data_IF_495900140576
#
_entry.id   IF_495900140576
#
_cell.length_a   1.000
_cell.length_b   1.000
_cell.length_c   1.000
_cell.angle_alpha   90.00
_cell.angle_beta   90.00
_cell.angle_gamma   90.00
#
_symmetry.space_group_name_H-M   'P 1'
#
loop_
_entity.id
_entity.type
_entity.pdbx_description
1 polymer ?
#
# COMPACT_ATOMS: atom_id res chain seq x y z
N UNK A 1 -17.78 -11.31 -64.29
CA UNK A 1 -16.41 -12.22 -65.31
C UNK A 1 -15.94 -13.33 -63.61
N UNK A 2 -16.39 -14.19 -63.69
CA UNK A 2 -15.90 -15.15 -62.77
C UNK A 2 -14.67 -16.07 -62.23
N UNK A 3 -14.45 -15.82 -61.52
CA UNK A 3 -13.13 -16.29 -61.42
C UNK A 3 -12.26 -17.16 -61.56
N UNK A 4 -13.13 -18.13 -62.05
CA UNK A 4 -12.20 -19.42 -62.85
C UNK A 4 -11.70 -19.06 -64.37
N UNK A 5 -12.12 -17.78 -64.93
CA UNK A 5 -11.60 -17.05 -66.36
C UNK A 5 -10.39 -16.54 -66.29
N UNK A 6 -9.56 -16.11 -64.88
CA UNK A 6 -8.58 -15.66 -65.09
C UNK A 6 -7.19 -16.89 -65.16
N UNK A 7 -6.26 -15.98 -66.23
CA UNK A 7 -4.91 -17.13 -66.42
C UNK A 7 -4.46 -17.32 -65.18
N UNK A 8 -3.80 -18.28 -64.76
CA UNK A 8 -3.13 -19.41 -63.98
C UNK A 8 -2.09 -18.35 -63.05
N UNK A 9 -1.46 -17.86 -63.86
CA UNK A 9 -0.19 -16.22 -63.30
C UNK A 9 -1.08 -15.28 -62.30
N UNK A 10 -2.41 -14.53 -62.67
CA UNK A 10 -3.12 -13.69 -62.15
C UNK A 10 -3.26 -14.61 -60.97
N UNK A 11 -4.04 -16.23 -60.75
CA UNK A 11 -3.97 -16.65 -59.86
C UNK A 11 -3.56 -16.85 -58.69
N UNK A 12 -2.58 -17.05 -59.17
CA UNK A 12 -1.60 -17.25 -57.97
C UNK A 12 -0.58 -15.94 -57.24
N UNK A 13 -0.55 -14.98 -58.15
CA UNK A 13 -0.39 -13.14 -58.17
C UNK A 13 -1.73 -12.79 -56.76
N UNK A 14 -2.67 -13.26 -56.95
CA UNK A 14 -3.77 -12.57 -56.06
C UNK A 14 -3.96 -13.74 -54.69
N UNK A 15 -4.03 -14.72 -55.00
CA UNK A 15 -3.79 -15.47 -53.43
C UNK A 15 -2.69 -15.24 -52.69
N UNK A 16 -1.19 -14.87 -53.29
CA UNK A 16 0.48 -14.36 -52.50
C UNK A 16 -0.29 -12.96 -52.14
N UNK A 17 -1.63 -12.38 -52.17
CA UNK A 17 -1.32 -10.77 -51.79
C UNK A 17 -2.72 -11.13 -50.68
N UNK A 18 -3.39 -11.97 -51.19
CA UNK A 18 -4.59 -12.15 -49.62
C UNK A 18 -4.18 -12.89 -48.76
N UNK A 19 -2.82 -13.35 -48.38
CA UNK A 19 -2.00 -14.20 -47.64
C UNK A 19 -1.19 -12.95 -46.56
N UNK A 20 -0.79 -12.18 -47.48
CA UNK A 20 0.37 -11.16 -46.69
C UNK A 20 0.04 -9.97 -45.56
N UNK A 21 -1.89 -10.00 -45.81
CA UNK A 21 -2.71 -9.10 -44.92
C UNK A 21 -3.15 -9.60 -43.27
N UNK A 22 -2.63 -10.56 -42.64
CA UNK A 22 -2.31 -11.17 -41.62
C UNK A 22 -0.97 -11.15 -40.93
N UNK A 23 -1.55 -10.00 -40.83
CA UNK A 23 -0.12 -9.43 -39.59
C UNK A 23 -1.04 -9.70 -38.48
N UNK A 24 -0.34 -10.24 -37.50
CA UNK A 24 -0.90 -10.85 -36.36
C UNK A 24 -0.57 -9.39 -35.63
N UNK A 25 -2.07 -8.89 -35.18
CA UNK A 25 -2.35 -7.76 -34.44
C UNK A 25 -1.09 -8.06 -33.29
N UNK A 26 -0.53 -8.18 -32.75
CA UNK A 26 -0.21 -8.13 -31.29
C UNK A 26 -0.42 -6.81 -30.70
N UNK A 27 -1.50 -6.91 -29.97
CA UNK A 27 -1.86 -5.88 -29.19
C UNK A 27 -1.13 -6.02 -28.47
N UNK A 28 0.28 -5.40 -27.65
CA UNK A 28 1.18 -5.09 -27.35
C UNK A 28 -0.03 -4.66 -25.92
N UNK A 29 -0.27 -5.66 -24.57
CA UNK A 29 -0.80 -5.08 -23.97
C UNK A 29 0.16 -4.35 -23.13
N UNK A 30 -0.22 -3.09 -23.87
CA UNK A 30 0.52 -1.72 -22.68
C UNK A 30 -0.09 -2.46 -21.28
N UNK A 31 1.87 -2.43 -20.67
CA UNK A 31 1.65 -3.05 -19.10
C UNK A 31 0.84 -1.71 -18.45
N UNK A 32 -0.25 -1.89 -18.05
CA UNK A 32 -1.07 -0.66 -17.20
C UNK A 32 -0.06 0.19 -16.48
N UNK A 33 0.03 1.11 -16.79
CA UNK A 33 1.25 2.21 -15.83
C UNK A 33 0.66 2.02 -14.58
N UNK A 34 1.55 1.44 -13.65
CA UNK A 34 1.95 1.71 -12.55
C UNK A 34 1.85 3.06 -11.79
N UNK A 35 1.31 3.79 -10.73
CA UNK A 35 0.98 4.95 -10.56
C UNK A 35 2.50 4.69 -9.83
N UNK A 36 2.44 4.11 -8.79
CA UNK A 36 3.90 4.04 -8.17
C UNK A 36 4.53 2.84 -8.22
N UNK A 37 5.57 2.58 -8.63
CA UNK A 37 6.97 1.59 -8.40
C UNK A 37 8.04 1.88 -7.33
N UNK A 38 7.74 2.17 -6.33
CA UNK A 38 8.62 2.26 -5.49
C UNK A 38 9.72 1.52 -4.89
N UNK A 39 11.06 1.68 -5.21
CA UNK A 39 12.35 0.18 -4.72
C UNK A 39 13.09 1.38 -4.02
N UNK A 40 12.57 1.97 -3.36
CA UNK A 40 13.70 2.16 -2.02
C UNK A 40 15.16 2.95 -2.30
N UNK A 41 15.62 3.68 -3.94
CA UNK A 41 16.85 3.85 -4.32
C UNK A 41 17.56 5.11 -3.59
N UNK A 42 16.48 6.58 -3.07
CA UNK A 42 16.37 7.36 -2.24
C UNK A 42 14.92 7.45 -1.31
N UNK A 43 15.11 8.44 -0.52
CA UNK A 43 13.95 8.94 0.60
C UNK A 43 13.09 10.20 0.14
N UNK A 44 13.83 10.74 -1.30
CA UNK A 44 13.68 12.23 -1.81
C UNK A 44 11.82 12.41 -1.40
N UNK A 45 11.09 11.44 -1.58
CA UNK A 45 9.38 11.27 -2.26
C UNK A 45 8.61 11.08 -0.67
N UNK A 46 9.24 10.86 0.64
CA UNK A 46 9.22 10.70 1.69
C UNK A 46 9.36 11.16 2.78
N UNK A 47 8.49 12.17 3.46
CA UNK A 47 8.72 13.00 4.55
C UNK A 47 8.23 12.31 5.96
N UNK A 48 9.53 12.64 7.13
CA UNK A 48 8.83 11.89 8.21
C UNK A 48 7.41 12.07 9.14
N UNK A 49 7.17 11.09 9.24
CA UNK A 49 5.72 11.08 10.26
C UNK A 49 6.01 11.05 11.75
N UNK A 50 5.87 12.05 12.40
CA UNK A 50 5.97 12.12 13.96
C UNK A 50 4.89 12.34 14.66
N UNK A 51 4.83 11.86 16.13
CA UNK A 51 3.61 11.73 16.87
C UNK A 51 4.16 13.11 17.93
N UNK A 52 3.88 14.09 18.03
CA UNK A 52 3.69 14.94 19.37
C UNK A 52 4.46 14.72 20.65
N UNK A 53 3.56 13.41 20.74
CA UNK A 53 4.08 13.09 22.66
C UNK A 53 4.61 12.11 22.24
N UNK A 54 5.38 11.54 21.48
CA UNK A 54 6.48 10.56 20.93
C UNK A 54 7.87 11.30 20.91
N UNK A 55 8.70 10.82 21.91
CA UNK A 55 10.19 11.43 22.21
C UNK A 55 11.48 10.58 21.16
N UNK A 56 11.27 9.30 21.30
CA UNK A 56 12.65 8.70 20.91
C UNK A 56 11.55 8.03 19.05
N UNK A 57 12.31 8.38 17.88
CA UNK A 57 11.80 8.18 16.73
C UNK A 57 12.16 6.41 16.53
N UNK A 58 11.63 6.01 15.08
CA UNK A 58 12.18 4.89 14.74
C UNK A 58 12.98 5.54 13.44
N UNK A 59 13.69 4.93 13.11
CA UNK A 59 15.03 4.82 11.83
C UNK A 59 14.40 4.24 10.40
N UNK A 60 14.98 5.18 9.40
CA UNK A 60 14.56 4.57 8.29
C UNK A 60 15.50 5.36 7.57
N UNK A 61 16.27 3.71 6.70
CA UNK A 61 17.71 4.25 5.85
C UNK A 61 17.20 3.43 4.67
N UNK A 62 18.16 3.32 3.67
CA UNK A 62 18.15 2.78 2.41
C UNK A 62 19.53 1.91 3.40
N UNK A 63 18.98 0.51 2.64
CA UNK A 63 19.85 -0.97 2.87
C UNK A 63 20.35 -1.53 1.55
N UNK A 64 21.33 -2.07 1.19
CA UNK A 64 21.47 -2.75 0.47
C UNK A 64 20.92 -4.32 0.64
N UNK A 65 20.73 -4.89 -0.49
CA UNK A 65 19.61 -6.09 -0.50
C UNK A 65 19.92 -7.47 -1.77
N UNK A 66 21.01 -7.70 -1.71
CA UNK A 66 21.70 -8.58 -2.65
C UNK A 66 22.31 -7.68 -3.87
N UNK A 67 21.61 -7.55 -4.88
CA UNK A 67 22.32 -6.35 -6.37
C UNK A 67 21.28 -5.05 -6.14
N UNK A 68 20.39 -4.67 -5.22
CA UNK A 68 19.55 -3.95 -4.80
C UNK A 68 19.57 -3.10 -3.90
N UNK A 69 18.60 -1.84 -3.33
CA UNK A 69 18.15 -1.25 -2.18
C UNK A 69 17.20 -1.85 -1.71
N UNK A 70 17.02 -1.91 -0.88
CA UNK A 70 15.64 -1.99 0.41
C UNK A 70 15.50 -1.18 1.93
N UNK A 71 14.58 -0.27 1.73
CA UNK A 71 13.87 0.41 2.78
C UNK A 71 14.22 -0.59 4.14
N UNK A 72 15.52 -0.30 5.19
CA UNK A 72 15.13 -0.39 6.59
C UNK A 72 14.92 0.00 7.52
N UNK A 73 13.70 -0.51 8.16
CA UNK A 73 12.87 0.32 9.34
C UNK A 73 13.49 -0.39 10.50
N UNK A 74 13.86 0.04 11.38
CA UNK A 74 14.09 -0.22 12.94
C UNK A 74 13.27 0.17 14.02
N UNK A 75 12.85 -0.06 15.16
CA UNK A 75 11.94 0.36 15.92
C UNK A 75 12.62 -0.31 17.78
N UNK A 76 13.15 0.33 17.89
CA UNK A 76 13.26 0.46 19.45
C UNK A 76 13.49 1.46 20.54
N UNK A 77 11.83 0.90 21.48
CA UNK A 77 11.14 1.59 22.07
C UNK A 77 10.55 2.93 21.55
N UNK A 78 10.13 3.24 20.19
CA UNK A 78 10.10 4.37 19.66
C UNK A 78 9.00 4.20 18.45
N UNK A 79 8.28 5.06 18.44
CA UNK A 79 7.86 5.35 17.38
C UNK A 79 7.43 6.81 16.22
N UNK A 80 7.78 5.83 14.72
CA UNK A 80 7.66 7.27 13.82
C UNK A 80 7.41 6.41 12.18
N UNK A 81 6.92 7.51 11.34
CA UNK A 81 6.70 6.83 9.76
C UNK A 81 7.59 7.16 8.80
N UNK A 82 6.96 6.86 7.52
CA UNK A 82 6.95 7.89 6.72
C UNK A 82 6.35 7.72 5.80
N UNK A 83 5.63 8.98 5.32
CA UNK A 83 4.35 9.72 4.52
C UNK A 83 5.01 10.06 3.54
N UNK A 84 4.45 9.38 2.40
CA UNK A 84 4.62 9.31 1.33
C UNK A 84 3.53 10.61 0.65
N UNK A 85 3.98 11.68 0.21
CA UNK A 85 3.52 12.92 -0.22
C UNK A 85 2.47 12.88 -0.89
N UNK A 86 2.71 12.41 -1.97
CA UNK A 86 1.69 12.08 -3.63
C UNK A 86 0.36 11.43 -2.51
N UNK A 87 -0.39 11.92 -3.72
CA UNK A 87 -1.86 11.03 -3.47
C UNK A 87 -2.42 10.57 -4.80
N UNK A 88 -2.89 9.67 -5.18
CA UNK A 88 -3.87 9.14 -6.45
C UNK A 88 -4.87 8.49 -5.92
N UNK A 89 -5.62 8.35 -7.02
CA UNK A 89 -6.93 7.87 -7.33
C UNK A 89 -6.96 6.34 -6.98
N UNK A 90 -7.87 5.89 -5.53
CA UNK A 90 -7.88 4.47 -5.56
C UNK A 90 -8.91 3.61 -6.51
N UNK A 91 -9.62 4.51 -7.23
CA UNK A 91 -10.51 3.94 -8.30
C UNK A 91 -9.68 3.88 -9.59
N UNK A 92 -9.02 4.43 -9.64
CA UNK A 92 -8.20 4.49 -10.93
C UNK A 92 -6.87 3.60 -10.60
N UNK A 93 -6.23 3.43 -9.37
CA UNK A 93 -5.61 2.67 -9.23
C UNK A 93 -5.85 1.57 -7.58
N UNK A 94 -6.85 0.67 -7.99
CA UNK A 94 -7.12 0.61 -7.01
C UNK A 94 -6.26 -1.08 -5.89
N UNK A 95 -5.15 -1.13 -6.80
CA UNK A 95 -3.93 -2.11 -6.43
C UNK A 95 -2.79 -2.00 -5.83
N UNK A 96 -2.82 -2.43 -4.56
CA UNK A 96 -1.19 -2.17 -3.82
C UNK A 96 -0.84 -3.33 -3.74
N UNK A 97 0.78 -3.69 -3.72
CA UNK A 97 1.10 -4.36 -4.25
C UNK A 97 2.86 -4.25 -3.61
N UNK A 98 3.38 -5.58 -2.39
CA UNK A 98 4.48 -4.92 -1.61
C UNK A 98 5.30 -5.85 -1.35
N UNK A 99 6.55 -6.06 -1.03
CA UNK A 99 7.24 -6.96 -0.28
C UNK A 99 8.45 -6.74 1.19
N UNK A 100 7.99 -7.57 1.96
CA UNK A 100 8.65 -6.84 3.36
C UNK A 100 8.78 -8.17 3.84
N UNK A 101 10.03 -8.30 4.74
CA UNK A 101 10.20 -8.78 5.96
C UNK A 101 10.52 -8.43 7.36
N UNK A 102 10.29 -9.12 8.33
CA UNK A 102 10.55 -8.83 9.94
C UNK A 102 11.59 -9.50 10.58
N UNK A 103 11.95 -8.82 11.37
CA UNK A 103 13.40 -9.66 12.19
C UNK A 103 12.49 -10.66 13.22
N UNK A 104 11.05 -9.83 13.85
CA UNK A 104 10.77 -10.67 15.01
C UNK A 104 9.37 -10.10 15.30
N UNK A 105 8.45 -10.63 15.80
CA UNK A 105 7.15 -9.93 16.37
C UNK A 105 7.62 -9.56 18.16
N UNK A 106 6.72 -8.48 18.22
CA UNK A 106 6.45 -8.14 19.91
C UNK A 106 5.95 -9.55 20.62
N UNK A 107 6.28 -9.72 22.13
CA UNK A 107 5.94 -10.35 22.93
C UNK A 107 4.61 -9.93 23.53
N UNK A 108 5.16 -8.24 24.07
CA UNK A 108 3.62 -7.93 24.03
C UNK A 108 2.42 -7.53 23.75
N UNK A 109 3.09 -7.30 22.12
CA UNK A 109 2.13 -6.93 21.41
C UNK A 109 1.11 -7.78 21.18
N UNK A 110 -0.23 -7.00 21.18
CA UNK A 110 -1.68 -7.24 21.21
C UNK A 110 -2.36 -6.00 20.54
N UNK A 111 -3.23 -6.83 19.24
CA UNK A 111 -4.07 -5.62 18.36
C UNK A 111 -5.43 -5.36 18.96
N UNK A 112 -5.37 -5.59 20.31
CA UNK A 112 -7.18 -5.50 20.87
C UNK A 112 -6.54 -4.57 21.94
N UNK A 113 -5.18 -3.88 22.01
CA UNK A 113 -4.94 -3.22 23.40
C UNK A 113 -4.62 -1.96 22.78
N UNK A 114 -4.44 -0.93 23.42
CA UNK A 114 -3.53 0.30 23.63
C UNK A 114 -2.33 -0.20 23.65
N UNK A 115 -1.99 -0.47 25.32
CA UNK A 115 -1.10 -1.05 25.65
C UNK A 115 0.23 -2.00 24.65
N UNK A 116 -0.20 -3.10 23.65
CA UNK A 116 -0.05 -4.06 22.93
C UNK A 116 -0.16 -3.18 21.29
N UNK A 117 -0.26 -2.02 20.79
CA UNK A 117 -0.73 -1.91 19.43
C UNK A 117 1.13 -0.95 18.82
N UNK A 118 1.93 -1.84 18.69
CA UNK A 118 2.95 -1.84 17.83
C UNK A 118 2.81 -2.84 17.10
N UNK A 119 3.83 -2.92 15.62
CA UNK A 119 4.23 -3.56 14.95
C UNK A 119 5.13 -3.40 14.47
N UNK A 120 6.29 -4.67 14.15
CA UNK A 120 7.16 -4.53 13.40
C UNK A 120 7.09 -4.07 11.92
N UNK A 121 6.23 -4.14 11.43
CA UNK A 121 5.59 -3.49 10.26
C UNK A 121 4.48 -3.19 9.95
N UNK A 122 4.03 -1.66 9.56
CA UNK A 122 2.75 -1.09 8.88
C UNK A 122 3.08 -0.41 7.43
N UNK A 123 2.08 -0.89 6.95
CA UNK A 123 2.05 0.11 5.55
C UNK A 123 0.47 0.60 5.63
N UNK A 124 0.29 1.57 5.63
CA UNK A 124 -0.84 2.52 5.75
C UNK A 124 -1.62 3.17 4.29
N UNK A 125 -2.75 2.86 4.07
CA UNK A 125 -3.66 4.05 2.84
C UNK A 125 -3.97 4.90 3.50
N UNK A 126 -4.02 6.23 3.17
CA UNK A 126 -4.46 7.06 4.32
C UNK A 126 -5.38 7.83 3.46
N UNK A 127 -7.04 7.52 3.84
CA UNK A 127 -7.59 8.29 2.81
C UNK A 127 -8.34 10.05 3.68
N UNK A 128 -7.93 10.63 1.97
CA UNK A 128 -8.44 12.18 2.04
C UNK A 128 -9.62 12.81 2.80
N UNK A 129 -9.51 13.46 3.24
CA UNK A 129 -10.75 14.37 4.48
C UNK A 129 -11.17 15.19 3.00
N UNK A 130 -12.41 14.92 2.77
CA UNK A 130 -13.12 15.97 1.88
C UNK A 130 -14.38 16.44 2.62
N UNK A 131 -14.11 17.80 3.15
CA UNK A 131 -14.64 19.01 3.91
C UNK A 131 -16.40 18.99 3.05
N UNK A 132 -16.67 19.01 1.57
CA UNK A 132 -17.87 19.12 1.02
C UNK A 132 -18.79 18.25 1.34
N UNK A 133 -18.17 16.37 1.50
CA UNK A 133 -18.86 15.37 1.85
C UNK A 133 -19.05 15.18 3.64
N UNK A 134 -18.55 15.49 4.16
CA UNK A 134 -18.37 15.55 5.69
C UNK A 134 -19.78 16.43 6.13
N UNK A 135 -19.76 15.10 7.19
CA UNK A 135 -21.15 15.90 8.15
C UNK A 135 -21.01 17.00 8.56
N UNK A 136 -21.67 17.79 9.22
CA UNK A 136 -21.66 19.00 10.23
C UNK A 136 -20.65 18.54 11.03
N UNK A 137 -20.78 17.62 12.14
CA UNK A 137 -20.56 17.52 12.98
C UNK A 137 -18.93 17.21 13.22
N UNK A 138 -18.88 15.91 12.12
CA UNK A 138 -17.77 16.02 11.48
C UNK A 138 -16.25 17.05 11.24
N UNK A 139 -16.97 18.18 10.47
CA UNK A 139 -16.56 19.11 9.92
C UNK A 139 -16.19 19.99 11.10
N UNK A 140 -16.61 20.50 11.74
CA UNK A 140 -16.25 20.92 13.26
C UNK A 140 -15.28 20.12 13.70
N UNK A 141 -15.15 19.02 13.68
CA UNK A 141 -14.17 18.51 14.38
C UNK A 141 -12.81 18.56 13.74
N UNK A 142 -12.87 18.45 12.10
CA UNK A 142 -11.80 18.34 11.64
C UNK A 142 -11.27 19.56 10.86
N UNK A 143 -12.27 20.87 11.25
CA UNK A 143 -11.64 22.49 11.36
C UNK A 143 -10.58 22.08 12.30
N UNK A 144 -11.23 22.06 13.87
CA UNK A 144 -10.47 22.58 15.39
C UNK A 144 -9.28 21.64 14.93
N UNK A 145 -9.08 20.33 14.21
CA UNK A 145 -8.19 19.60 14.14
C UNK A 145 -7.12 20.35 13.11
N UNK A 146 -7.48 20.74 12.07
CA UNK A 146 -6.48 21.60 11.16
C UNK A 146 -5.88 22.76 12.09
N UNK A 147 -6.87 23.60 12.61
CA UNK A 147 -6.11 24.78 13.62
C UNK A 147 -5.15 24.56 14.06
N UNK A 148 -4.89 23.30 15.17
CA UNK A 148 -4.22 22.67 16.34
C UNK A 148 -3.18 22.05 15.66
N UNK A 149 -2.78 21.62 14.03
CA UNK A 149 -2.07 20.80 13.96
C UNK A 149 -2.16 21.37 12.18
N UNK A 150 -2.28 22.42 11.52
CA UNK A 150 -1.75 22.97 10.97
C UNK A 150 -2.25 22.06 9.35
N UNK A 151 -3.12 20.96 9.37
CA UNK A 151 -3.70 20.11 8.32
C UNK A 151 -5.05 19.74 8.73
N UNK A 152 -5.98 18.62 7.90
CA UNK A 152 -6.62 17.85 8.30
C UNK A 152 -6.01 16.50 8.35
N UNK A 153 -7.17 16.25 8.93
CA UNK A 153 -6.24 14.46 9.54
C UNK A 153 -6.81 13.55 8.37
N UNK A 154 -6.24 12.21 8.02
CA UNK A 154 -6.95 11.88 7.45
C UNK A 154 -8.69 11.41 7.47
N UNK A 155 -9.59 11.25 6.72
CA UNK A 155 -10.80 10.75 6.78
C UNK A 155 -11.04 9.21 7.57
N UNK A 156 -10.20 8.66 7.32
CA UNK A 156 -9.86 7.37 7.25
C UNK A 156 -8.84 6.82 6.97
N UNK A 157 -8.32 5.71 7.58
CA UNK A 157 -7.27 4.62 7.35
C UNK A 157 -7.38 3.28 7.17
N UNK A 158 -6.94 2.61 6.73
CA UNK A 158 -6.22 1.16 6.35
C UNK A 158 -5.16 1.08 6.71
N UNK A 159 -4.33 0.34 7.44
CA UNK A 159 -2.77 -0.29 7.84
C UNK A 159 -3.22 -1.95 7.50
N UNK A 160 -2.25 -2.62 6.82
CA UNK A 160 -1.77 -3.80 6.38
C UNK A 160 -0.46 -3.87 7.56
N UNK A 161 -0.87 -4.42 8.82
CA UNK A 161 0.44 -5.07 9.55
C UNK A 161 0.67 -6.71 9.68
N UNK A 162 1.71 -6.89 9.89
CA UNK A 162 2.48 -7.89 10.68
C UNK A 162 1.91 -7.66 11.89
N UNK A 163 0.66 -8.50 12.08
CA UNK A 163 0.22 -9.30 13.63
C UNK A 163 1.13 -9.34 14.52
N UNK A 164 1.55 -9.40 15.82
CA UNK A 164 2.21 -10.21 16.79
C UNK A 164 2.11 -11.46 16.77
N UNK A 165 0.42 -11.96 17.03
CA UNK A 165 -0.03 -12.75 17.57
C UNK A 165 -1.20 -13.58 16.11
N UNK A 166 -1.45 -14.67 16.14
CA UNK A 166 -1.68 -15.23 14.94
C UNK A 166 -3.25 -15.17 15.12
N UNK A 167 -3.90 -14.67 14.27
CA UNK A 167 -5.14 -14.25 13.72
C UNK A 167 -5.95 -14.83 12.51
N UNK A 168 -7.06 -14.74 13.04
CA UNK A 168 -7.84 -15.36 11.28
C UNK A 168 -8.83 -14.02 11.19
N UNK A 169 -9.17 -12.80 11.91
CA UNK A 169 -9.73 -11.55 11.97
C UNK A 169 -9.46 -10.81 10.52
N UNK A 170 -10.41 -10.78 9.54
CA UNK A 170 -10.73 -10.36 8.68
C UNK A 170 -9.92 -8.68 8.39
N UNK A 171 -10.36 -8.02 9.43
CA UNK A 171 -10.14 -6.64 10.17
C UNK A 171 -10.03 -6.57 11.72
N UNK A 172 -9.07 -5.41 12.40
CA UNK A 172 -9.30 -5.16 13.63
C UNK A 172 -9.68 -3.70 13.24
N UNK A 173 -10.70 -2.95 14.43
CA UNK A 173 -10.75 -1.85 14.64
C UNK A 173 -9.47 -1.48 15.43
N UNK A 174 -8.74 -0.02 15.05
CA UNK A 174 -7.53 0.06 15.94
C UNK A 174 -8.11 0.48 17.47
N UNK A 175 -7.40 0.29 18.31
CA UNK A 175 -7.30 0.41 19.54
C UNK A 175 -8.04 2.24 20.32
N UNK A 176 -6.84 3.11 19.70
CA UNK A 176 -6.75 4.71 19.45
C UNK A 176 -8.37 6.05 18.51
N UNK A 177 -8.30 5.12 17.28
CA UNK A 177 -8.99 5.38 16.27
C UNK A 177 -10.28 4.79 15.81
N UNK A 178 -11.19 4.83 16.14
CA UNK A 178 -12.44 4.12 15.49
C UNK A 178 -12.55 4.65 13.37
N UNK A 179 -11.26 5.38 13.49
CA UNK A 179 -11.73 5.46 11.64
C UNK A 179 -10.82 4.94 11.34
N UNK A 180 -9.59 4.03 12.10
CA UNK A 180 -8.86 3.38 11.48
C UNK A 180 -9.10 1.92 11.42
N UNK A 181 -8.39 0.84 10.59
CA UNK A 181 -9.00 -0.43 10.64
C UNK A 181 -7.66 -0.86 10.55
N UNK A 182 -7.13 -2.18 10.79
CA UNK A 182 -5.83 -2.94 10.64
C UNK A 182 -6.28 -4.00 9.89
N UNK A 183 -5.92 -4.85 8.95
CA UNK A 183 -5.57 -5.80 8.00
C UNK A 183 -4.49 -6.65 8.18
N UNK A 184 -5.01 -7.83 9.48
CA UNK A 184 -3.39 -8.54 9.64
C UNK A 184 -3.09 -9.76 7.86
N UNK A 185 -1.97 -8.78 7.24
CA UNK A 185 -1.50 -10.01 6.73
C UNK A 185 -0.46 -11.12 6.22
N UNK A 186 0.16 -10.57 7.46
CA UNK A 186 0.95 -11.43 8.55
C UNK A 186 0.47 -11.62 9.77
N UNK A 187 1.23 -12.53 10.70
CA UNK A 187 0.58 -12.76 12.39
C UNK A 187 1.89 -13.78 12.64
N UNK A 188 2.09 -13.81 14.00
CA UNK A 188 3.09 -14.39 14.57
C UNK A 188 4.46 -14.75 13.45
N UNK A 189 4.87 -15.75 14.45
CA UNK A 189 6.54 -15.49 14.44
C UNK A 189 7.06 -16.64 13.17
N UNK A 190 5.99 -17.17 12.84
CA UNK A 190 6.12 -18.54 11.54
C UNK A 190 6.93 -18.14 10.24
N UNK A 191 7.10 -16.95 10.04
CA UNK A 191 7.24 -16.38 8.93
C UNK A 191 8.73 -15.31 8.95
N UNK A 192 8.91 -14.99 10.16
CA UNK A 192 9.99 -14.02 10.74
C UNK A 192 11.02 -14.21 9.07
N UNK A 193 11.74 -13.10 9.06
CA UNK A 193 13.52 -13.35 8.56
C UNK A 193 13.21 -13.96 7.12
N UNK A 194 11.63 -14.35 6.76
CA UNK A 194 11.27 -15.02 5.03
C UNK A 194 10.79 -13.60 4.65
N UNK A 195 11.10 -13.47 3.44
CA UNK A 195 10.15 -12.27 2.19
C UNK A 195 8.88 -12.94 1.95
N UNK A 196 7.73 -11.85 2.26
CA UNK A 196 6.49 -11.79 1.97
C UNK A 196 6.05 -11.23 1.16
N UNK A 197 5.53 -11.64 0.23
CA UNK A 197 5.01 -10.34 -0.64
C UNK A 197 3.27 -10.40 -0.83
N UNK A 198 2.78 -9.34 -1.13
CA UNK A 198 1.31 -8.96 -1.02
C UNK A 198 0.84 -8.44 -2.67
N UNK A 199 -0.46 -8.83 -2.41
CA UNK A 199 -1.31 -8.06 -3.47
C UNK A 199 -2.30 -7.58 -2.94
N UNK A 200 -3.40 -6.60 -2.81
CA UNK A 200 -4.46 -6.17 -2.18
C UNK A 200 -5.33 -5.52 -2.84
N UNK A 201 -6.56 -5.80 -3.04
CA UNK A 201 -7.57 -4.35 -3.61
C UNK A 201 -8.26 -3.53 -2.32
N UNK A 202 -7.60 -2.41 -2.44
CA UNK A 202 -7.84 -1.41 -1.17
C UNK A 202 -9.57 -0.82 -1.46
N UNK A 203 -10.26 -1.01 -2.50
CA UNK A 203 -11.47 -0.82 -2.71
C UNK A 203 -12.01 -1.93 -1.98
N UNK A 204 -11.83 -3.10 -2.30
CA UNK A 204 -12.44 -4.06 -1.70
C UNK A 204 -12.02 -4.44 0.09
N UNK A 205 -10.21 -4.20 0.36
CA UNK A 205 -10.45 -4.45 1.59
C UNK A 205 -11.24 -3.05 2.09
N UNK A 206 -11.57 -1.67 1.95
CA UNK A 206 -12.23 -0.86 2.56
C UNK A 206 -13.24 -1.09 2.66
N UNK A 207 -14.33 -1.69 1.59
CA UNK A 207 -15.48 -2.35 1.99
C UNK A 207 -16.25 -2.93 2.78
N UNK A 208 -14.79 -4.31 2.92
CA UNK A 208 -15.29 -5.53 3.77
C UNK A 208 -14.91 -4.57 5.36
N UNK A 209 -13.87 -3.40 5.38
CA UNK A 209 -13.81 -3.07 6.82
C UNK A 209 -14.47 -1.76 7.56
N UNK A 210 -15.54 -0.93 6.39
CA UNK A 210 -15.69 0.37 7.00
C UNK A 210 -17.29 -0.28 6.11
N UNK A 211 -17.67 -0.80 5.57
CA UNK A 211 -18.67 -1.33 5.30
C UNK A 211 -19.73 -0.51 4.09
N UNK A 212 -18.81 0.43 3.53
CA UNK A 212 -19.30 1.89 3.07
C UNK A 212 -17.90 1.72 1.22
N UNK A 213 -18.18 2.42 0.31
CA UNK A 213 -17.07 3.05 -0.48
C UNK A 213 -16.03 3.87 0.18
N UNK A 214 -14.74 4.05 -0.34
CA UNK A 214 -13.70 4.75 0.30
C UNK A 214 -13.91 6.15 -0.40
N UNK A 215 -13.44 7.67 0.67
CA UNK A 215 -13.14 8.64 -0.56
C UNK A 215 -12.01 8.09 -1.55
N UNK A 216 -12.16 8.80 -2.23
CA UNK A 216 -11.33 8.49 -3.90
C UNK A 216 -10.03 9.10 -3.60
N UNK A 217 -9.48 10.16 -2.99
CA UNK A 217 -8.05 10.31 -3.02
C UNK A 217 -7.65 10.00 -1.87
N UNK A 218 -6.11 9.01 -1.99
CA UNK A 218 -5.38 8.54 -0.38
C UNK A 218 -3.79 8.59 -1.07
N UNK A 219 -2.95 8.81 0.52
CA UNK A 219 -1.57 8.55 -0.19
C UNK A 219 -1.43 7.68 0.75
N UNK A 220 -0.11 6.82 1.01
CA UNK A 220 1.25 5.86 1.49
C UNK A 220 1.17 6.57 2.85
N UNK A 221 1.76 5.75 4.20
CA UNK A 221 2.19 6.03 5.09
C UNK A 221 2.98 4.15 5.32
N UNK A 222 4.62 4.60 5.74
CA UNK A 222 4.73 3.29 6.66
C UNK A 222 5.47 3.55 7.67
N UNK A 223 5.43 2.15 8.73
CA UNK A 223 5.77 2.36 10.27
C UNK A 223 6.29 1.31 10.59
N UNK A 224 7.17 0.90 11.62
CA UNK A 224 7.71 0.67 12.48
C UNK A 224 8.02 1.49 13.70
N UNK A 225 6.75 0.92 15.17
CA UNK A 225 6.91 0.82 16.07
C UNK A 225 7.09 0.03 17.88
N UNK A 226 7.70 0.53 18.73
CA UNK A 226 7.89 -0.66 19.59
C UNK A 226 7.60 0.57 21.05
N UNK A 227 6.51 1.58 20.83
CA UNK A 227 6.82 2.56 22.16
C UNK A 227 5.45 1.84 23.12
N UNK A 228 4.59 1.12 22.73
CA UNK A 228 3.87 0.96 24.08
C UNK A 228 4.72 -0.49 24.29
N UNK A 229 5.40 -1.22 23.56
CA UNK A 229 5.70 -2.46 24.21
C UNK A 229 7.26 -2.48 24.80
N UNK A 230 7.65 -1.44 24.80
CA UNK A 230 9.35 -1.59 24.94
C UNK A 230 10.42 -2.17 24.35
N UNK A 231 9.46 -3.00 23.26
CA UNK A 231 10.76 -3.76 22.51
C UNK A 231 11.02 -3.05 21.54
N UNK A 232 11.94 -4.11 20.47
CA UNK A 232 12.76 -3.46 19.41
C UNK A 232 12.56 -4.33 18.51
N UNK A 233 12.56 -4.23 17.17
CA UNK A 233 12.47 -4.68 15.87
C UNK A 233 12.73 -4.24 14.55
N UNK A 234 13.22 -5.00 13.58
CA UNK A 234 13.56 -4.66 12.47
C UNK A 234 12.35 -4.73 11.45
N UNK A 235 12.37 -4.07 10.59
CA UNK A 235 11.81 -4.78 8.78
C UNK A 235 12.40 -4.31 8.02
N UNK A 236 12.52 -5.15 6.61
CA UNK A 236 13.00 -4.56 5.13
C UNK A 236 12.11 -4.20 4.07
N UNK A 237 11.56 -3.22 3.63
CA UNK A 237 10.64 -3.26 2.25
C UNK A 237 11.21 -3.53 1.16
N UNK A 238 11.29 -4.34 0.14
CA UNK A 238 11.42 -4.35 -0.85
C UNK A 238 11.56 -3.34 -2.08
N UNK A 239 10.28 -3.11 -2.28
CA UNK A 239 9.22 -2.35 -3.15
C UNK A 239 8.00 -2.16 -2.55
N UNK A 240 7.02 -1.05 -2.87
CA UNK A 240 5.68 -0.57 -2.66
C UNK A 240 5.32 -0.82 -4.37
N UNK A 241 3.88 -0.98 -4.70
CA UNK A 241 3.64 -0.30 -6.01
C UNK A 241 2.30 -0.07 -6.03
N UNK A 242 1.80 0.16 -6.65
CA UNK A 242 0.28 1.00 -6.89
C UNK A 242 -0.62 0.91 -8.43
N UNK A 243 -0.90 0.16 -8.44
CA UNK A 243 -1.66 -0.36 -10.14
C UNK A 243 -3.03 -0.17 -10.21
N UNK A 244 -3.38 -0.32 -11.51
CA UNK A 244 -4.90 -0.78 -11.72
C UNK A 244 -5.26 -2.42 -11.75
N UNK A 245 -3.98 -3.09 -12.01
CA UNK A 245 -3.84 -4.29 -11.94
C UNK A 245 -3.46 -4.89 -10.95
N UNK A 246 -3.22 -6.46 -10.37
CA UNK A 246 -3.07 -6.92 -9.51
C UNK A 246 -1.12 -7.14 -9.69
#
# INVERSE_FOLDING_TARGET
MSYDQLPERLRKTCLALLLAMISPLHADLAANPSFLDERFVTLDDWQPMTFPNIKRHSTYSIHPCGDKTCLLMESDNSASGLLWEKTFNVYEYSFLKWRWKVSNVYRQGDSATKEGDDYPARLYVLFNYDPEKASAPKRIKYELAKLLHGQFPPDSSISYIWDNRETTKPFIVNAYASEARMIPVSSGSAQVDTWQEYSVNMLQDYKMAFGQDPPPLASLAIMCDSDNTQESAKAMVDYIRIGSVP
#
